data_IF_933251125419
#
_entry.id   IF_933251125419
#
_cell.length_a   1.000
_cell.length_b   1.000
_cell.length_c   1.000
_cell.angle_alpha   90.00
_cell.angle_beta   90.00
_cell.angle_gamma   90.00
#
_symmetry.space_group_name_H-M   'P 1'
#
loop_
_entity.id
_entity.type
_entity.pdbx_description
1 polymer ?
#
# COMPACT_ATOMS: atom_id res chain seq x y z
N UNK A 1 11.07 -6.22 -14.49
CA UNK A 1 10.56 -4.96 -15.61
C UNK A 1 9.94 -3.72 -14.75
N UNK A 2 10.30 -2.48 -15.06
CA UNK A 2 10.00 -1.37 -14.83
C UNK A 2 8.89 -1.36 -15.46
N UNK A 3 7.33 -0.78 -14.33
CA UNK A 3 6.39 -0.49 -15.21
C UNK A 3 5.93 1.44 -14.88
N UNK A 4 5.62 2.30 -16.35
CA UNK A 4 5.14 2.76 -16.10
C UNK A 4 4.46 3.73 -14.69
N UNK A 5 5.13 4.69 -14.03
CA UNK A 5 4.35 5.32 -12.97
C UNK A 5 3.32 5.67 -13.28
N UNK A 6 2.35 5.80 -12.31
CA UNK A 6 1.02 5.88 -12.20
C UNK A 6 0.86 6.53 -11.17
N UNK A 7 2.03 6.82 -10.09
CA UNK A 7 1.72 7.90 -9.30
C UNK A 7 3.24 8.51 -9.25
N UNK A 8 2.70 9.66 -7.89
CA UNK A 8 4.12 10.43 -7.72
C UNK A 8 4.91 10.16 -6.32
N UNK A 9 4.76 9.24 -5.74
CA UNK A 9 5.18 8.68 -4.70
C UNK A 9 6.16 7.31 -4.65
N UNK A 10 6.25 6.68 -5.71
CA UNK A 10 6.24 5.43 -5.77
C UNK A 10 6.68 4.83 -7.46
N UNK A 11 8.13 3.83 -7.38
CA UNK A 11 7.76 3.50 -8.54
C UNK A 11 7.54 1.85 -8.54
N UNK A 12 6.97 1.01 -9.65
CA UNK A 12 6.73 -0.18 -9.86
C UNK A 12 7.79 -1.37 -10.01
N UNK A 13 8.02 -2.06 -9.99
CA UNK A 13 9.06 -2.82 -10.38
C UNK A 13 8.30 -4.50 -10.55
N UNK A 14 7.80 -5.10 -11.82
CA UNK A 14 7.73 -6.55 -11.64
C UNK A 14 8.50 -7.41 -11.46
N UNK A 15 8.83 -8.09 -10.65
CA UNK A 15 10.11 -9.47 -10.31
C UNK A 15 9.89 -10.22 -11.38
N UNK A 16 11.03 -11.33 -10.98
CA UNK A 16 11.27 -12.14 -11.98
C UNK A 16 10.29 -13.22 -12.03
N UNK A 17 9.94 -13.33 -10.26
CA UNK A 17 8.92 -14.44 -9.74
C UNK A 17 7.56 -13.99 -9.86
N UNK A 18 6.74 -13.02 -10.35
CA UNK A 18 5.77 -12.67 -11.04
C UNK A 18 5.40 -11.39 -9.80
N UNK A 19 6.18 -11.12 -8.76
CA UNK A 19 5.30 -10.51 -7.37
C UNK A 19 6.09 -8.68 -8.13
N UNK A 20 5.46 -8.06 -7.32
CA UNK A 20 5.80 -6.50 -7.68
C UNK A 20 6.43 -5.75 -6.24
N UNK A 21 7.80 -5.01 -6.68
CA UNK A 21 8.07 -4.62 -5.98
C UNK A 21 7.35 -2.53 -6.17
N UNK A 22 7.10 -2.16 -4.99
CA UNK A 22 6.42 -1.03 -4.71
C UNK A 22 7.95 0.05 -3.70
N UNK A 23 8.29 0.87 -4.93
CA UNK A 23 9.92 1.31 -4.40
C UNK A 23 9.33 2.76 -3.87
N UNK A 24 9.37 3.09 -2.48
CA UNK A 24 9.60 4.45 -2.43
C UNK A 24 10.15 5.04 -2.62
N UNK A 25 9.80 6.41 -3.04
CA UNK A 25 10.70 7.80 -3.47
C UNK A 25 10.95 8.28 -2.04
N UNK A 26 12.35 8.76 -1.70
CA UNK A 26 12.77 9.54 -0.69
C UNK A 26 14.13 9.87 -0.89
N UNK A 27 15.01 11.07 -0.53
CA UNK A 27 16.44 11.12 -0.67
C UNK A 27 17.28 10.52 0.14
N UNK A 28 18.61 10.60 -0.41
CA UNK A 28 19.69 9.66 0.74
C UNK A 28 19.71 10.35 2.08
N UNK A 29 19.41 9.90 3.17
CA UNK A 29 19.59 9.78 4.50
C UNK A 29 18.40 10.61 4.81
N UNK A 30 17.30 10.60 4.29
CA UNK A 30 15.91 11.13 4.59
C UNK A 30 15.93 9.89 6.12
N UNK A 31 15.44 10.88 7.37
CA UNK A 31 15.17 10.05 8.40
C UNK A 31 13.68 9.61 8.91
N UNK A 32 13.05 10.32 7.59
CA UNK A 32 11.52 9.16 8.12
C UNK A 32 11.30 8.40 7.20
N UNK A 33 12.16 7.86 6.26
CA UNK A 33 11.94 6.87 5.10
C UNK A 33 11.53 5.55 5.58
N UNK A 34 12.12 4.91 6.34
CA UNK A 34 12.29 3.32 7.29
C UNK A 34 10.73 3.97 8.04
N UNK A 35 10.32 4.77 9.01
CA UNK A 35 8.87 5.44 9.36
C UNK A 35 7.68 5.28 8.31
N UNK A 36 7.76 5.81 7.36
CA UNK A 36 6.45 5.82 5.99
C UNK A 36 6.59 4.92 5.53
N UNK A 37 7.40 3.79 5.40
CA UNK A 37 7.42 2.91 4.28
C UNK A 37 6.84 1.79 5.64
N UNK A 38 7.03 1.53 7.05
CA UNK A 38 6.45 1.17 7.99
C UNK A 38 5.02 1.19 8.07
N UNK A 39 4.72 2.11 8.22
CA UNK A 39 3.06 2.59 7.97
C UNK A 39 2.88 1.92 6.96
N UNK A 40 3.23 2.03 5.55
CA UNK A 40 2.45 1.51 4.33
C UNK A 40 2.50 0.00 4.60
N UNK A 41 3.46 -0.56 5.06
CA UNK A 41 3.64 -2.02 5.29
C UNK A 41 2.39 -2.54 6.14
N UNK A 42 1.93 -1.71 7.36
CA UNK A 42 1.27 -2.32 8.26
C UNK A 42 -0.36 -1.99 7.71
N UNK A 43 -0.46 -1.15 6.98
CA UNK A 43 -1.09 -1.01 6.56
C UNK A 43 -1.76 -1.80 5.24
N UNK A 44 -0.94 -2.07 4.72
CA UNK A 44 -0.90 -3.84 4.04
C UNK A 44 -1.61 -4.71 4.38
N UNK A 45 -1.00 -5.24 5.97
CA UNK A 45 -1.18 -5.91 6.54
C UNK A 45 -2.84 -6.10 7.08
N UNK A 46 -3.05 -4.86 8.08
CA UNK A 46 -4.15 -4.38 8.52
C UNK A 46 -5.40 -4.53 7.15
N UNK A 47 -5.32 -4.41 6.02
CA UNK A 47 -6.21 -4.61 5.43
C UNK A 47 -6.30 -5.73 4.47
N UNK A 48 -5.67 -6.78 4.70
CA UNK A 48 -5.21 -8.44 4.43
C UNK A 48 -6.25 -9.26 4.60
N UNK A 49 -7.31 -9.33 5.86
CA UNK A 49 -8.52 -9.83 5.59
C UNK A 49 -9.71 -9.26 4.69
N UNK A 50 -9.74 -8.14 4.34
CA UNK A 50 -10.93 -7.98 3.50
C UNK A 50 -10.77 -8.43 1.89
N UNK A 51 -9.40 -9.07 1.77
CA UNK A 51 -9.03 -9.79 0.42
C UNK A 51 -9.25 -8.98 -1.20
N UNK A 52 -9.35 -7.23 -0.56
CA UNK A 52 -9.73 -6.72 -1.16
C UNK A 52 -8.02 -5.76 -1.59
N UNK A 53 -7.27 -6.13 -1.14
CA UNK A 53 -5.94 -5.47 -1.66
C UNK A 53 -4.47 -6.33 -2.40
N UNK A 54 -3.60 -5.94 -2.42
CA UNK A 54 -2.48 -6.94 -2.72
C UNK A 54 -1.74 -7.16 -1.33
N UNK A 55 -1.41 -8.84 -1.55
CA UNK A 55 -0.74 -9.33 -0.14
C UNK A 55 0.70 -8.82 0.46
N UNK A 56 1.16 -8.23 1.16
CA UNK A 56 2.27 -7.64 1.85
C UNK A 56 3.48 -9.38 2.09
N UNK A 57 4.39 -9.42 1.03
CA UNK A 57 5.16 -10.19 1.54
C UNK A 57 6.46 -9.93 2.14
N UNK A 58 7.02 -8.86 1.88
CA UNK A 58 8.58 -8.47 2.26
C UNK A 58 8.42 -6.93 2.61
N UNK A 59 9.13 -6.77 3.28
CA UNK A 59 9.93 -5.20 3.46
C UNK A 59 11.08 -5.35 3.86
N UNK A 60 11.75 -4.52 2.01
CA UNK A 60 13.05 -3.98 2.09
C UNK A 60 13.35 -2.70 2.45
N UNK A 61 14.44 -2.68 3.85
CA UNK A 61 14.95 -1.50 4.44
C UNK A 61 15.59 -0.35 3.71
N UNK A 62 15.51 0.34 3.57
CA UNK A 62 16.13 1.75 3.43
C UNK A 62 17.37 1.51 3.56
N UNK A 63 18.18 1.43 2.25
CA UNK A 63 19.96 1.82 1.99
C UNK A 63 20.10 2.58 0.89
N UNK A 64 21.55 2.53 1.06
CA UNK A 64 22.29 3.16 -0.53
C UNK A 64 21.72 2.98 -1.57
N UNK A 65 21.45 3.60 -2.37
CA UNK A 65 21.01 3.12 -3.92
C UNK A 65 19.27 2.40 -4.22
N UNK A 66 18.39 2.65 -2.66
CA UNK A 66 17.03 1.93 -2.15
C UNK A 66 16.96 3.52 -1.20
N UNK A 67 17.24 4.53 -1.16
CA UNK A 67 16.48 5.61 -0.14
C UNK A 67 15.24 5.36 0.86
N UNK A 68 14.07 5.24 -0.08
CA UNK A 68 12.92 4.99 0.31
C UNK A 68 12.69 3.50 0.79
N UNK A 69 13.36 2.41 0.38
CA UNK A 69 13.07 1.05 0.83
C UNK A 69 12.42 0.72 -0.53
N UNK A 70 11.93 -0.43 -0.11
CA UNK A 70 10.64 -1.35 -0.40
C UNK A 70 9.60 -2.12 -0.35
N UNK A 71 8.16 -2.36 -0.58
CA UNK A 71 7.43 -3.51 -0.15
C UNK A 71 7.21 -4.06 -1.65
N UNK A 72 7.53 -5.69 -1.49
CA UNK A 72 7.25 -6.46 -2.41
C UNK A 72 5.82 -6.61 -1.80
N UNK A 73 4.79 -6.38 -2.82
CA UNK A 73 3.43 -7.10 -2.94
C UNK A 73 2.70 -7.68 -4.06
N UNK A 74 1.61 -9.02 -3.79
CA UNK A 74 1.30 -9.28 -5.24
C UNK A 74 0.76 -8.55 -6.24
N UNK A 75 1.34 -8.83 -7.22
CA UNK A 75 1.25 -8.29 -8.28
C UNK A 75 -0.41 -8.55 -9.55
N UNK A 76 -1.52 -7.34 -8.96
CA UNK A 76 -2.43 -7.80 -9.30
C UNK A 76 -2.92 -7.76 -11.17
N UNK A 77 -3.12 -8.68 -11.80
CA UNK A 77 -3.13 -8.68 -13.12
C UNK A 77 -4.63 -7.85 -13.45
N UNK A 78 -4.53 -6.98 -14.29
CA UNK A 78 -6.00 -5.78 -14.09
C UNK A 78 -6.27 -4.85 -14.93
N UNK A 79 -7.10 -3.93 -14.77
CA UNK A 79 -7.16 -3.06 -15.33
C UNK A 79 -7.77 -1.95 -14.65
N UNK A 80 -7.71 -0.57 -14.68
CA UNK A 80 -8.13 0.45 -14.12
C UNK A 80 -9.89 0.36 -14.23
N UNK A 81 -10.85 0.52 -13.03
CA UNK A 81 -12.63 0.00 -13.29
C UNK A 81 -13.03 1.20 -14.80
N UNK A 82 -14.06 1.03 -14.95
CA UNK A 82 -15.02 1.83 -16.33
C UNK A 82 -15.89 1.96 -15.77
N UNK A 83 -16.34 3.52 -15.68
CA UNK A 83 -16.86 4.22 -15.01
C UNK A 83 -18.38 4.77 -15.78
N UNK A 84 -19.36 4.62 -15.96
CA UNK A 84 -19.94 4.56 -14.33
C UNK A 84 -19.99 2.84 -14.03
N UNK A 85 -19.92 2.25 -15.14
CA UNK A 85 -20.64 0.81 -15.27
C UNK A 85 -20.03 0.08 -14.40
N UNK A 86 -19.00 0.10 -13.30
CA UNK A 86 -18.34 -0.71 -12.32
C UNK A 86 -18.33 -0.02 -11.24
N UNK A 87 -19.37 1.14 -10.93
CA UNK A 87 -19.22 1.86 -9.67
C UNK A 87 -19.73 0.74 -8.79
N UNK A 88 -20.31 -0.08 -9.20
CA UNK A 88 -21.35 -0.78 -7.53
C UNK A 88 -20.10 -2.06 -7.28
N UNK A 89 -19.00 -2.29 -8.17
CA UNK A 89 -18.32 -3.22 -7.53
C UNK A 89 -17.13 -2.21 -6.60
N UNK A 90 -16.95 -0.72 -7.21
CA UNK A 90 -15.83 -0.18 -6.31
C UNK A 90 -16.72 0.08 -4.98
N UNK A 91 -18.04 0.40 -5.09
CA UNK A 91 -18.83 0.68 -3.47
C UNK A 91 -18.84 -0.21 -2.83
N UNK A 92 -18.81 -1.88 -2.76
CA UNK A 92 -18.00 -3.18 -2.62
C UNK A 92 -17.05 -3.52 -1.75
N UNK A 93 -16.36 -3.26 -2.80
CA UNK A 93 -14.61 -3.03 -2.14
C UNK A 93 -14.57 -1.96 -0.88
N UNK A 94 -14.41 -1.05 -0.92
CA UNK A 94 -14.89 0.08 -0.45
C UNK A 94 -15.99 -0.71 1.02
N UNK A 95 -16.80 -1.45 0.71
CA UNK A 95 -18.20 -1.46 1.91
C UNK A 95 -17.30 -2.54 2.69
N UNK A 96 -16.39 -3.52 2.02
CA UNK A 96 -16.16 -4.66 2.82
C UNK A 96 -14.49 -4.19 3.39
N UNK A 97 -13.87 -3.13 2.81
CA UNK A 97 -12.43 -2.33 3.92
C UNK A 97 -13.30 -1.67 5.10
N UNK A 98 -14.13 -0.98 5.07
CA UNK A 98 -14.77 -0.19 6.24
C UNK A 98 -15.70 -1.09 7.31
N UNK A 99 -16.21 -2.45 6.96
CA UNK A 99 -16.05 -3.63 7.65
C UNK A 99 -14.96 -3.83 9.26
N UNK A 100 -13.84 -3.19 8.50
CA UNK A 100 -12.55 -4.23 9.16
C UNK A 100 -12.67 -3.61 10.81
N UNK A 101 -12.46 -4.25 11.79
CA UNK A 101 -12.29 -3.33 13.44
C UNK A 101 -10.75 -2.57 13.01
N UNK A 102 -11.88 -1.16 13.77
CA UNK A 102 -10.45 -0.29 14.16
C UNK A 102 -8.89 -0.87 14.14
N UNK A 103 -8.12 0.05 13.51
CA UNK A 103 -6.18 -0.55 14.21
C UNK A 103 -6.53 -0.62 15.91
N UNK A 104 -5.80 -1.73 16.07
CA UNK A 104 -5.46 -2.03 17.68
C UNK A 104 -4.65 -0.70 18.05
N UNK A 105 -4.58 -0.18 19.70
CA UNK A 105 -4.07 0.89 20.10
C UNK A 105 -2.48 0.68 20.03
N UNK A 106 -1.91 1.64 19.58
CA UNK A 106 -0.93 1.72 19.53
C UNK A 106 -0.30 1.35 18.01
N UNK A 107 -1.38 1.17 16.67
CA UNK A 107 -0.72 0.30 15.91
C UNK A 107 -0.37 2.25 14.89
N UNK A 108 0.45 1.84 14.11
CA UNK A 108 1.27 3.35 13.20
C UNK A 108 -0.25 3.21 12.51
N UNK A 109 -0.97 3.07 12.81
CA UNK A 109 -1.98 3.34 11.29
C UNK A 109 -3.09 4.02 12.10
N UNK A 110 -3.28 5.11 11.53
CA UNK A 110 -4.10 6.68 12.27
C UNK A 110 -5.50 5.53 12.83
N UNK A 111 -5.80 5.92 14.05
CA UNK A 111 -6.96 5.88 15.01
C UNK A 111 -7.67 6.94 15.03
N UNK A 112 -9.16 7.18 14.66
CA UNK A 112 -10.29 7.75 14.78
C UNK A 112 -11.43 7.48 15.37
N UNK A 113 -11.65 7.88 16.69
CA UNK A 113 -12.83 7.49 17.34
C UNK A 113 -13.74 7.66 16.68
N UNK A 114 -14.22 9.05 16.17
CA UNK A 114 -15.02 10.04 15.56
C UNK A 114 -14.58 10.77 13.79
N UNK A 115 -15.04 10.57 12.71
CA UNK A 115 -14.23 10.66 12.01
C UNK A 115 -15.04 12.25 10.97
N UNK A 116 -15.29 12.91 12.24
CA UNK A 116 -16.01 14.02 12.88
C UNK A 116 -15.14 15.03 13.24
N UNK A 117 -14.45 14.47 14.40
CA UNK A 117 -13.12 15.25 15.29
C UNK A 117 -11.70 15.01 15.12
N UNK A 118 -11.26 15.92 14.53
CA UNK A 118 -10.24 16.16 14.44
C UNK A 118 -9.26 15.94 15.46
#
# INVERSE_FOLDING_TARGET
>A
MELPATGTAHGHVRLKDGRLARIAYAHEGDPTAAARLHVQAEAFRYLQPAARTPRLHEVIEPRAGLPGGALIVDFIEGRAPRLPDELEAMADTLACIHTLPLPAVGSPIPRQGSPFLE
#
